data_IF_833902904069
#
_entry.id   IF_833902904069
#
_cell.length_a   1.000
_cell.length_b   1.000
_cell.length_c   1.000
_cell.angle_alpha   90.00
_cell.angle_beta   90.00
_cell.angle_gamma   90.00
#
_symmetry.space_group_name_H-M   'P 1'
#
loop_
_entity.id
_entity.type
_entity.pdbx_description
1 polymer ?
#
# COMPACT_ATOMS: atom_id res chain seq x y z
N UNK A 1 -11.81 -0.06 14.79
CA UNK A 1 -10.29 -0.03 14.54
C UNK A 1 -10.22 0.25 12.98
N UNK A 2 -9.26 1.36 12.64
CA UNK A 2 -9.12 1.60 11.31
C UNK A 2 -7.94 1.24 10.75
N UNK A 3 -7.94 -0.15 10.15
CA UNK A 3 -6.53 -0.11 9.33
C UNK A 3 -6.49 -0.21 7.84
N UNK A 4 -4.83 0.56 7.82
CA UNK A 4 -4.33 0.61 6.48
C UNK A 4 -3.76 -0.53 5.91
N UNK A 5 -4.33 -1.56 5.21
CA UNK A 5 -3.44 -2.64 4.45
C UNK A 5 -2.78 -2.29 3.41
N UNK A 6 -1.41 -2.26 3.46
CA UNK A 6 -0.47 -1.49 2.04
C UNK A 6 0.27 -2.82 0.97
N UNK A 7 -0.44 -2.37 0.08
CA UNK A 7 -0.08 -3.51 -1.44
C UNK A 7 0.71 -3.09 -2.48
N UNK A 8 1.39 -3.57 -2.57
CA UNK A 8 2.56 -3.15 -3.74
C UNK A 8 2.50 -3.84 -4.62
N UNK A 9 2.13 -5.09 -5.12
CA UNK A 9 2.13 -6.18 -6.08
C UNK A 9 1.82 -6.97 -6.10
N UNK A 10 1.50 -8.05 -7.09
CA UNK A 10 0.40 -9.38 -6.98
C UNK A 10 1.10 -10.03 -5.54
N UNK A 11 2.59 -10.15 -5.57
CA UNK A 11 3.18 -10.83 -4.84
C UNK A 11 2.75 -10.60 -3.23
N UNK A 12 2.87 -9.43 -3.02
CA UNK A 12 2.56 -9.27 -1.42
C UNK A 12 0.58 -9.38 -1.31
N UNK A 13 0.10 -9.22 -2.44
CA UNK A 13 -1.65 -9.43 -2.34
C UNK A 13 -1.43 -10.77 -2.23
N UNK A 14 -0.93 -11.42 -2.99
CA UNK A 14 -1.20 -13.26 -3.14
C UNK A 14 -1.19 -13.80 -1.50
N UNK A 15 -0.24 -13.07 -0.73
CA UNK A 15 0.25 -13.21 0.19
C UNK A 15 -1.33 -12.53 1.56
N UNK A 16 -1.77 -11.77 1.42
CA UNK A 16 -2.40 -10.79 2.01
C UNK A 16 -3.83 -11.24 1.87
N UNK A 17 -4.34 -12.01 0.47
CA UNK A 17 -5.83 -12.07 0.05
C UNK A 17 -6.43 -12.90 1.21
N UNK A 18 -6.20 -13.87 2.16
CA UNK A 18 -6.78 -14.32 3.48
C UNK A 18 -7.12 -13.36 4.30
N UNK A 19 -6.22 -12.48 4.47
CA UNK A 19 -6.49 -11.41 5.46
C UNK A 19 -6.87 -9.85 5.14
N UNK A 20 -6.90 -9.60 4.24
CA UNK A 20 -8.18 -8.80 3.57
C UNK A 20 -9.25 -9.50 3.85
N UNK A 21 -9.63 -10.38 3.39
CA UNK A 21 -11.00 -11.35 3.66
C UNK A 21 -11.36 -11.26 5.30
N UNK A 22 -10.36 -11.82 5.94
CA UNK A 22 -10.86 -11.80 7.54
C UNK A 22 -10.75 -10.52 8.23
N UNK A 23 -10.16 -9.54 7.64
CA UNK A 23 -10.14 -8.07 8.55
C UNK A 23 -11.97 -7.38 7.71
N UNK A 24 -12.09 -7.53 6.35
CA UNK A 24 -12.73 -6.93 5.72
C UNK A 24 -14.21 -7.65 6.04
N UNK A 25 -14.37 -8.44 6.97
CA UNK A 25 -15.58 -9.24 7.46
C UNK A 25 -16.07 -9.02 9.03
N UNK A 26 -15.00 -8.51 9.37
CA UNK A 26 -15.00 -7.83 10.88
C UNK A 26 -15.88 -6.91 11.56
N UNK A 27 -17.03 -7.08 11.85
CA UNK A 27 -17.40 -5.65 11.97
C UNK A 27 -17.05 -4.16 12.82
N UNK A 28 -15.78 -4.63 13.63
CA UNK A 28 -15.05 -3.87 14.32
C UNK A 28 -14.12 -3.12 14.00
N UNK A 29 -13.87 -3.52 12.35
CA UNK A 29 -12.44 -3.34 11.91
C UNK A 29 -12.78 -1.98 10.48
N UNK A 30 -12.44 -1.57 10.38
CA UNK A 30 -13.25 -0.85 9.10
C UNK A 30 -11.33 -0.74 8.36
N UNK A 31 -11.48 -1.59 7.06
CA UNK A 31 -10.26 -1.43 6.85
C UNK A 31 -9.87 -1.09 5.15
N UNK A 32 -8.89 -0.23 5.15
CA UNK A 32 -8.48 1.00 4.00
C UNK A 32 -7.19 -0.11 3.38
N UNK A 33 -7.68 -0.82 1.88
CA UNK A 33 -6.62 -0.99 1.45
C UNK A 33 -5.52 -0.05 0.71
N UNK A 34 -4.64 0.05 0.69
CA UNK A 34 -3.77 1.07 -0.16
C UNK A 34 -3.01 0.61 -1.31
N UNK A 35 -3.13 0.33 -2.80
CA UNK A 35 -2.96 -0.27 -3.41
C UNK A 35 -2.29 0.67 -4.34
N UNK A 36 -0.63 0.69 -4.25
CA UNK A 36 0.32 0.99 -4.89
C UNK A 36 1.50 0.14 -6.28
N UNK A 37 2.80 0.66 -6.26
CA UNK A 37 3.74 0.32 -6.73
C UNK A 37 3.16 -0.32 -8.35
N UNK A 38 3.36 -1.56 -8.11
CA UNK A 38 2.94 -2.01 -9.59
C UNK A 38 1.73 -2.83 -10.04
N UNK A 39 1.20 -2.13 -8.93
CA UNK A 39 -0.85 -2.56 -9.01
C UNK A 39 -1.21 -1.52 -10.37
N UNK A 40 -0.68 -0.96 -10.18
CA UNK A 40 -1.25 0.29 -11.05
C UNK A 40 -0.47 0.75 -12.48
N UNK A 41 0.49 0.11 -12.50
CA UNK A 41 1.46 0.59 -13.45
C UNK A 41 1.39 -0.72 -14.96
N UNK A 42 1.35 -0.43 -16.17
CA UNK A 42 0.90 -1.23 -17.19
C UNK A 42 1.79 -2.44 -17.61
N UNK A 43 2.44 -2.01 -17.24
CA UNK A 43 4.29 -2.53 -17.90
C UNK A 43 3.98 -4.46 -16.93
N UNK A 44 3.33 -4.10 -15.72
CA UNK A 44 3.33 -5.02 -14.81
C UNK A 44 1.30 -5.89 -15.26
N UNK A 45 0.99 -5.55 -15.82
CA UNK A 45 -0.27 -5.93 -16.04
C UNK A 45 -1.82 -6.02 -15.61
N UNK A 46 -1.87 -4.49 -14.70
CA UNK A 46 -2.76 -3.73 -14.28
C UNK A 46 -3.32 -4.67 -12.84
N UNK A 47 -2.46 -5.13 -11.95
CA UNK A 47 -2.84 -5.84 -10.99
C UNK A 47 -3.94 -5.30 -9.95
N UNK A 48 -3.89 -4.11 -10.11
CA UNK A 48 -5.35 -3.29 -9.32
C UNK A 48 -6.66 -4.24 -9.90
N UNK A 49 -6.99 -4.41 -10.41
CA UNK A 49 -7.89 -5.17 -10.73
C UNK A 49 -8.39 -6.21 -10.07
N UNK A 50 -6.78 -7.40 -9.47
CA UNK A 50 -7.25 -8.14 -8.84
C UNK A 50 -7.31 -7.80 -7.29
N UNK A 51 -6.78 -6.44 -6.70
CA UNK A 51 -7.30 -6.16 -5.63
C UNK A 51 -8.59 -5.58 -5.22
N UNK A 52 -9.43 -4.84 -6.55
CA UNK A 52 -10.70 -4.84 -6.40
C UNK A 52 -11.49 -5.56 -6.16
N UNK A 53 -11.12 -6.77 -6.71
CA UNK A 53 -11.78 -8.28 -6.82
C UNK A 53 -11.43 -8.81 -5.23
N UNK A 54 -10.99 -8.63 -4.70
CA UNK A 54 -10.63 -8.78 -3.29
C UNK A 54 -11.28 -8.59 -1.88
N UNK A 55 -11.62 -7.34 -1.88
CA UNK A 55 -12.49 -6.57 -1.47
C UNK A 55 -13.23 -4.97 -1.79
N UNK A 56 -14.71 -4.94 -1.07
CA UNK A 56 -15.70 -4.46 -1.60
C UNK A 56 -15.73 -2.87 -0.84
N UNK A 57 -14.72 -2.42 0.05
CA UNK A 57 -14.84 -1.75 0.82
C UNK A 57 -13.50 -0.80 0.64
N UNK A 58 -12.94 0.27 1.47
CA UNK A 58 -12.14 1.23 0.94
C UNK A 58 -10.74 1.17 0.36
N UNK A 59 -11.06 1.22 -0.65
CA UNK A 59 -9.66 1.62 -1.35
C UNK A 59 -8.97 2.46 -1.98
N UNK A 60 -7.69 2.77 -1.88
CA UNK A 60 -6.89 4.02 -1.77
C UNK A 60 -6.20 3.42 -3.03
N UNK A 61 -5.80 4.21 -3.88
CA UNK A 61 -5.10 3.81 -5.34
C UNK A 61 -4.25 5.18 -5.82
N UNK A 62 -2.64 4.59 -5.64
CA UNK A 62 -1.85 5.66 -6.22
C UNK A 62 -1.00 5.19 -7.12
N UNK A 63 -0.97 6.27 -8.30
CA UNK A 63 -0.49 5.99 -9.33
C UNK A 63 1.41 5.70 -9.27
N UNK A 64 2.17 4.76 -10.26
CA UNK A 64 2.95 4.24 -9.71
C UNK A 64 4.26 5.62 -10.14
N UNK A 65 5.58 5.42 -9.55
CA UNK A 65 6.34 6.56 -9.24
C UNK A 65 7.62 5.91 -10.50
N UNK A 66 7.74 4.69 -10.45
CA UNK A 66 8.80 4.48 -10.97
C UNK A 66 8.66 4.58 -12.69
N UNK A 67 10.09 4.96 -12.89
CA UNK A 67 10.07 5.49 -14.38
C UNK A 67 11.00 4.06 -15.45
N UNK A 68 11.89 3.93 -14.73
CA UNK A 68 12.69 3.48 -14.95
C UNK A 68 13.86 2.20 -14.04
N UNK A 69 14.48 1.46 -14.00
CA UNK A 69 14.97 0.42 -13.09
C UNK A 69 16.25 0.35 -12.72
N UNK A 70 17.07 1.96 -13.11
CA UNK A 70 18.33 2.02 -12.96
C UNK A 70 18.47 2.34 -11.45
N UNK A 71 19.71 2.15 -10.73
CA UNK A 71 19.29 2.62 -9.24
C UNK A 71 19.63 3.83 -8.70
N UNK A 72 19.69 5.40 -9.27
CA UNK A 72 19.25 5.99 -9.09
C UNK A 72 17.61 6.33 -9.46
N UNK A 73 16.80 5.79 -10.45
CA UNK A 73 15.71 6.04 -10.82
C UNK A 73 14.44 5.09 -9.17
N UNK A 74 15.24 4.29 -8.85
CA UNK A 74 14.60 3.57 -8.09
C UNK A 74 15.02 4.68 -6.62
N UNK A 75 16.02 5.24 -6.63
CA UNK A 75 16.19 5.67 -5.38
C UNK A 75 15.04 7.34 -5.29
N UNK A 76 15.07 7.73 -6.42
CA UNK A 76 13.86 9.43 -7.34
C UNK A 76 12.65 8.22 -6.66
N UNK A 77 12.38 7.13 -6.99
CA UNK A 77 11.19 6.61 -6.90
C UNK A 77 10.99 6.13 -5.53
N UNK A 78 11.65 6.24 -4.78
CA UNK A 78 11.41 5.99 -3.33
C UNK A 78 11.03 7.59 -2.68
N UNK A 79 11.92 8.36 -3.08
CA UNK A 79 11.14 9.70 -2.15
C UNK A 79 10.17 10.41 -2.64
N UNK A 80 9.42 9.53 -4.31
CA UNK A 80 8.03 10.16 -4.36
C UNK A 80 7.02 9.03 -4.32
N UNK A 81 7.39 7.93 -3.54
CA UNK A 81 6.46 7.46 -2.88
C UNK A 81 6.19 7.52 -1.70
N UNK A 82 7.73 8.33 -0.67
CA UNK A 82 7.62 8.74 0.75
C UNK A 82 6.44 10.34 0.61
N UNK A 83 6.72 11.27 -0.38
CA UNK A 83 6.02 12.17 -0.26
C UNK A 83 4.39 11.64 -0.84
N UNK A 84 3.87 10.92 -1.92
CA UNK A 84 2.64 10.13 -2.07
C UNK A 84 2.32 10.12 -0.60
N UNK A 85 2.29 9.24 0.47
CA UNK A 85 2.49 8.13 1.63
C UNK A 85 2.03 9.80 2.61
N UNK A 86 3.14 10.64 2.42
CA UNK A 86 2.93 11.50 3.27
C UNK A 86 1.93 12.11 3.34
N UNK A 87 1.15 12.17 2.04
CA UNK A 87 -0.32 13.22 2.14
C UNK A 87 -1.09 12.31 2.72
N UNK A 88 -1.07 10.42 2.22
CA UNK A 88 -1.65 9.63 2.95
C UNK A 88 -1.95 9.87 4.08
N UNK A 89 -1.02 9.97 5.26
CA UNK A 89 -0.93 9.70 6.57
C UNK A 89 -1.03 11.27 7.15
N UNK A 90 -0.64 12.20 6.45
CA UNK A 90 -1.52 13.35 6.87
C UNK A 90 -2.93 13.57 6.65
N UNK A 91 -3.77 13.12 5.75
CA UNK A 91 -5.19 13.34 5.63
C UNK A 91 -5.71 12.15 6.58
N UNK A 92 -5.27 10.87 6.45
CA UNK A 92 -5.89 10.19 7.41
C UNK A 92 -5.54 10.05 8.80
N UNK A 93 -6.59 8.84 9.19
CA UNK A 93 -6.49 8.78 10.81
C UNK A 93 -6.10 6.82 10.44
N UNK A 94 -5.05 6.36 11.21
CA UNK A 94 -5.53 5.13 11.19
C UNK A 94 -4.89 4.38 12.47
N UNK A 95 -5.47 3.40 13.14
CA UNK A 95 -4.88 2.87 13.92
C UNK A 95 -3.85 2.30 13.96
N UNK A 96 -3.64 1.44 12.68
CA UNK A 96 -2.62 0.12 12.18
C UNK A 96 -2.50 0.43 11.43
N UNK A 97 -0.84 -0.26 10.27
CA UNK A 97 -0.72 -0.29 9.18
C UNK A 97 -0.08 -2.07 9.23
N UNK A 98 -0.70 -2.70 8.41
CA UNK A 98 -0.21 -3.70 8.06
C UNK A 98 0.74 -3.42 6.62
N UNK A 99 1.96 -3.99 6.69
CA UNK A 99 2.92 -4.19 5.40
C UNK A 99 3.61 -5.53 5.35
N UNK A 100 3.71 -5.84 3.79
CA UNK A 100 4.24 -7.13 3.95
C UNK A 100 5.70 -6.77 2.90
N UNK A 101 6.69 -7.82 3.18
CA UNK A 101 7.63 -7.83 2.24
C UNK A 101 8.65 -6.62 2.39
N UNK A 102 9.83 -6.55 1.19
CA UNK A 102 10.93 -5.84 1.69
C UNK A 102 11.27 -5.40 0.21
N UNK A 103 10.17 -4.59 -0.25
CA UNK A 103 10.45 -3.79 -1.64
C UNK A 103 10.24 -1.81 -1.24
N UNK A 104 11.33 -1.16 -2.27
CA UNK A 104 12.11 -0.34 -1.72
C UNK A 104 10.36 0.33 -1.70
N UNK A 105 9.68 0.36 -2.53
CA UNK A 105 8.20 0.98 -2.57
C UNK A 105 7.32 0.88 -1.35
N UNK A 106 7.46 -0.05 -0.35
CA UNK A 106 7.17 -0.63 0.53
C UNK A 106 7.73 -0.48 1.85
N UNK A 107 9.12 0.11 1.81
CA UNK A 107 10.16 0.48 2.61
C UNK A 107 9.32 1.85 2.75
N UNK A 108 9.55 2.40 1.52
CA UNK A 108 9.12 4.49 1.45
C UNK A 108 8.20 4.32 2.32
N UNK A 109 6.76 3.54 1.45
CA UNK A 109 5.42 3.61 2.34
C UNK A 109 5.42 3.59 4.13
N UNK A 110 6.22 2.97 4.47
CA UNK A 110 6.32 2.33 5.91
C UNK A 110 6.96 3.36 6.76
N UNK A 111 8.19 4.12 5.62
CA UNK A 111 8.91 4.87 6.55
C UNK A 111 8.55 6.00 6.49
N UNK A 112 7.78 6.83 5.92
CA UNK A 112 6.96 7.92 5.61
C UNK A 112 5.62 8.35 6.77
N UNK A 113 5.29 6.60 7.50
CA UNK A 113 4.62 6.61 8.50
C UNK A 113 5.52 7.11 9.90
N UNK A 114 6.22 6.98 10.33
CA UNK A 114 7.31 6.87 11.49
C UNK A 114 7.04 8.46 11.59
N UNK A 115 6.99 9.59 11.42
CA UNK A 115 6.50 10.99 11.93
C UNK A 115 5.55 10.82 12.23
N UNK A 116 4.25 10.21 12.26
CA UNK A 116 2.93 10.03 12.43
C UNK A 116 2.31 9.01 13.14
N UNK A 117 3.73 8.41 14.16
CA UNK A 117 3.55 7.96 14.96
C UNK A 117 2.56 6.54 14.84
N UNK A 118 2.55 5.63 13.57
CA UNK A 118 1.26 4.80 13.66
C UNK A 118 1.79 3.34 13.61
N UNK A 119 1.55 2.64 14.19
CA UNK A 119 1.78 1.31 14.53
C UNK A 119 1.73 0.46 13.32
N UNK A 120 2.71 -0.18 13.34
CA UNK A 120 3.33 -0.96 12.09
C UNK A 120 3.18 -2.34 12.65
N UNK A 121 2.18 -3.39 11.70
CA UNK A 121 1.68 -4.50 12.77
C UNK A 121 2.50 -5.68 10.90
#
# INVERSE_FOLDING_TARGET
>A
MRIALLTSSRADLGIQRPLIRALASDPDIQLTVIAFGSHLDPRFGMTIDEVRASHSGDLLELPPVLKEDAPADIGLAMAATMEQFTAVWKDGTYDRIVALGDRYEMFSAVYASVPFGIPIA
#
